data_IF_998694500690
#
_entry.id   IF_998694500690
#
_cell.length_a   1.000
_cell.length_b   1.000
_cell.length_c   1.000
_cell.angle_alpha   90.00
_cell.angle_beta   90.00
_cell.angle_gamma   90.00
#
_symmetry.space_group_name_H-M   'P 1'
#
loop_
_entity.id
_entity.type
_entity.pdbx_description
1 polymer ?
#
# COMPACT_ATOMS: atom_id res chain seq x y z
N UNK A 1 -17.59 -33.55 -1.95
CA UNK A 1 -16.65 -34.10 -3.30
C UNK A 1 -15.77 -33.16 -2.93
N UNK A 2 -14.45 -33.41 -2.45
CA UNK A 2 -13.12 -32.77 -2.26
C UNK A 2 -12.38 -33.22 -4.00
N UNK A 3 -13.08 -32.27 -4.96
CA UNK A 3 -12.24 -32.07 -6.28
C UNK A 3 -10.57 -31.71 -6.33
N UNK A 4 -10.34 -31.04 -4.87
CA UNK A 4 -8.99 -30.75 -5.20
C UNK A 4 -7.82 -32.14 -4.98
N UNK A 5 -8.69 -32.95 -4.02
CA UNK A 5 -7.79 -34.73 -4.15
C UNK A 5 -7.29 -35.41 -5.44
N UNK A 6 -8.31 -35.33 -6.47
CA UNK A 6 -8.37 -35.84 -7.71
C UNK A 6 -7.44 -35.39 -9.03
N UNK A 7 -6.93 -34.32 -8.41
CA UNK A 7 -6.21 -33.39 -9.26
C UNK A 7 -4.62 -33.79 -9.63
N UNK A 8 -4.19 -33.97 -10.52
CA UNK A 8 -2.17 -34.58 -10.85
C UNK A 8 -2.30 -33.35 -10.02
N UNK A 9 -0.71 -33.30 -9.48
CA UNK A 9 -0.38 -32.61 -8.57
C UNK A 9 0.48 -31.49 -9.27
N UNK A 10 0.75 -31.84 -10.29
CA UNK A 10 1.22 -30.50 -11.64
C UNK A 10 0.06 -29.24 -11.64
N UNK A 11 -0.91 -30.00 -12.02
CA UNK A 11 -2.06 -29.10 -11.77
C UNK A 11 -2.47 -28.32 -11.38
N UNK A 12 -2.61 -28.62 -10.25
CA UNK A 12 -3.03 -28.09 -8.65
C UNK A 12 -1.78 -26.89 -8.72
N UNK A 13 -0.35 -27.14 -8.93
CA UNK A 13 0.67 -26.51 -8.86
C UNK A 13 0.20 -25.03 -10.15
N UNK A 14 0.05 -25.54 -11.23
CA UNK A 14 0.09 -24.38 -12.37
C UNK A 14 -1.15 -23.80 -12.01
N UNK A 15 -2.58 -23.97 -11.35
CA UNK A 15 -3.25 -23.39 -11.01
C UNK A 15 -3.14 -22.70 -9.46
N UNK A 16 -2.63 -22.91 -8.87
CA UNK A 16 -1.94 -21.93 -7.85
C UNK A 16 -1.12 -20.67 -8.15
N UNK A 17 -0.29 -21.30 -9.12
CA UNK A 17 0.62 -20.20 -9.43
C UNK A 17 -0.49 -19.05 -10.47
N UNK A 18 -1.13 -19.47 -11.32
CA UNK A 18 -2.30 -19.27 -12.12
C UNK A 18 -3.15 -18.01 -11.31
N UNK A 19 -3.95 -18.62 -10.20
CA UNK A 19 -4.40 -17.64 -9.16
C UNK A 19 -3.73 -16.75 -8.83
N UNK A 20 -2.60 -16.88 -8.88
CA UNK A 20 -1.65 -15.59 -7.85
C UNK A 20 -1.43 -14.52 -8.88
N UNK A 21 -1.40 -14.78 -10.19
CA UNK A 21 -1.07 -13.93 -11.80
C UNK A 21 -2.31 -13.36 -11.37
N UNK A 22 -3.32 -13.83 -11.37
CA UNK A 22 -4.76 -13.00 -11.52
C UNK A 22 -5.16 -11.95 -10.35
N UNK A 23 -4.69 -12.82 -9.23
CA UNK A 23 -4.56 -11.77 -8.27
C UNK A 23 -4.03 -10.12 -8.30
N UNK A 24 -2.86 -10.65 -8.96
CA UNK A 24 -1.33 -9.70 -8.77
C UNK A 24 -2.08 -8.73 -9.90
N UNK A 25 -2.52 -9.02 -11.11
CA UNK A 25 -2.87 -8.00 -12.53
C UNK A 25 -4.35 -7.62 -11.72
N UNK A 26 -5.22 -8.36 -10.66
CA UNK A 26 -6.18 -7.52 -10.22
C UNK A 26 -5.74 -6.14 -9.62
N UNK A 27 -4.64 -5.97 -8.91
CA UNK A 27 -4.41 -5.08 -7.63
C UNK A 27 -3.10 -4.05 -8.96
N UNK A 28 -2.50 -4.87 -10.24
CA UNK A 28 -2.25 -3.81 -10.73
C UNK A 28 -3.18 -2.98 -11.08
N UNK A 29 -4.64 -3.66 -12.02
CA UNK A 29 -5.59 -2.88 -12.98
C UNK A 29 -6.12 -1.58 -11.67
N UNK A 30 -6.35 -2.14 -10.70
CA UNK A 30 -6.59 -1.25 -9.26
C UNK A 30 -5.99 -0.08 -8.97
N UNK A 31 -4.90 0.20 -8.95
CA UNK A 31 -4.04 1.22 -9.18
C UNK A 31 -4.00 1.62 -10.14
N UNK A 32 -3.84 1.05 -11.60
CA UNK A 32 -3.98 2.08 -13.00
C UNK A 32 -4.98 2.67 -12.74
N UNK A 33 -6.26 1.81 -12.80
CA UNK A 33 -8.10 2.93 -12.55
C UNK A 33 -7.57 4.36 -11.72
N UNK A 34 -6.95 3.38 -10.53
CA UNK A 34 -7.01 4.95 -8.98
C UNK A 34 -5.84 6.42 -9.89
N UNK A 35 -4.94 5.91 -10.72
CA UNK A 35 -4.04 6.59 -10.84
C UNK A 35 -4.64 7.57 -12.16
N UNK A 36 -5.34 6.62 -13.06
CA UNK A 36 -5.82 7.30 -14.52
C UNK A 36 -7.36 8.15 -13.33
N UNK A 37 -7.82 7.88 -13.20
CA UNK A 37 -8.63 8.91 -11.94
C UNK A 37 -8.02 10.08 -11.28
N UNK A 38 -6.94 10.15 -11.22
CA UNK A 38 -5.98 11.04 -10.22
C UNK A 38 -5.85 12.16 -11.17
N UNK A 39 -5.07 11.60 -12.71
CA UNK A 39 -4.63 12.33 -13.55
C UNK A 39 -5.88 13.05 -14.55
N UNK A 40 -7.06 12.75 -14.06
CA UNK A 40 -7.89 12.90 -15.11
C UNK A 40 -8.93 14.25 -14.12
N UNK A 41 -8.68 14.21 -12.67
CA UNK A 41 -8.73 15.34 -11.81
C UNK A 41 -7.83 16.10 -11.63
N UNK A 42 -6.68 15.79 -12.18
CA UNK A 42 -6.12 16.89 -11.97
C UNK A 42 -6.29 17.86 -13.24
N UNK A 43 -6.82 17.50 -14.13
CA UNK A 43 -7.39 18.96 -15.39
C UNK A 43 -8.51 19.43 -14.86
N UNK A 44 -8.67 19.40 -13.28
CA UNK A 44 -9.98 20.25 -12.94
C UNK A 44 -9.60 21.77 -12.89
N UNK A 45 -10.29 22.53 -13.02
CA UNK A 45 -9.92 24.02 -12.84
C UNK A 45 -8.99 24.34 -11.21
N UNK A 46 -9.48 24.16 -10.35
CA UNK A 46 -9.10 23.70 -8.69
C UNK A 46 -8.62 22.66 -7.91
N UNK A 47 -7.06 22.70 -8.42
CA UNK A 47 -6.35 21.40 -7.48
C UNK A 47 -5.66 22.09 -6.82
N UNK A 48 -5.28 21.28 -5.41
CA UNK A 48 -4.71 22.02 -4.71
C UNK A 48 -3.63 20.69 -4.67
N UNK A 49 -2.39 21.39 -4.36
CA UNK A 49 -0.95 20.75 -4.11
C UNK A 49 -0.55 20.67 -2.62
N UNK A 50 -0.79 19.34 -2.18
CA UNK A 50 -0.03 19.61 -0.57
C UNK A 50 0.76 19.27 -0.79
N UNK A 51 1.92 19.48 0.14
CA UNK A 51 3.28 18.48 0.77
C UNK A 51 2.82 17.57 1.47
N UNK A 52 3.52 16.08 0.47
CA UNK A 52 2.88 14.62 1.50
C UNK A 52 4.28 14.98 2.85
N UNK A 53 2.97 14.11 3.46
CA UNK A 53 3.53 13.98 5.29
C UNK A 53 5.02 13.10 5.14
N UNK A 54 5.45 13.55 5.79
CA UNK A 54 6.70 13.37 6.26
C UNK A 54 6.58 11.13 6.74
N UNK A 55 5.52 10.84 7.29
CA UNK A 55 5.32 9.73 7.57
C UNK A 55 4.82 8.82 6.61
N UNK A 56 4.87 9.23 5.06
CA UNK A 56 4.74 8.20 4.02
C UNK A 56 5.80 7.81 3.69
N UNK A 57 6.77 8.73 3.47
CA UNK A 57 8.03 8.23 3.31
C UNK A 57 9.20 7.15 4.07
N UNK A 58 8.53 7.48 5.25
CA UNK A 58 9.04 6.85 6.66
C UNK A 58 8.58 5.49 6.35
N UNK A 59 7.14 5.40 6.20
CA UNK A 59 6.43 3.82 6.08
C UNK A 59 6.86 3.62 4.31
N UNK A 60 6.85 4.10 3.48
CA UNK A 60 7.72 3.65 2.46
C UNK A 60 9.05 2.57 2.63
N UNK A 61 10.09 3.92 3.19
CA UNK A 61 10.92 3.20 3.62
C UNK A 61 11.08 1.71 3.94
N UNK A 62 9.97 1.67 5.41
CA UNK A 62 10.14 0.45 6.10
C UNK A 62 9.30 -0.81 5.26
N UNK A 63 8.40 -0.46 4.03
CA UNK A 63 7.86 -1.77 3.66
C UNK A 63 9.07 -2.00 2.43
N UNK A 64 9.88 -1.20 1.78
CA UNK A 64 10.80 -1.46 0.91
C UNK A 64 11.77 -2.48 1.80
N UNK A 65 12.40 -1.95 2.97
CA UNK A 65 12.61 -3.30 4.06
C UNK A 65 12.14 -4.65 4.50
N UNK A 66 11.04 -4.50 4.49
CA UNK A 66 10.16 -5.49 4.63
C UNK A 66 10.34 -6.47 3.61
N UNK A 67 10.33 -5.80 2.54
CA UNK A 67 10.19 -6.88 1.07
C UNK A 67 11.70 -7.92 0.98
N UNK A 68 12.79 -6.62 1.38
CA UNK A 68 14.59 -7.55 1.13
C UNK A 68 14.48 -8.42 1.84
N UNK A 69 13.46 -8.33 3.44
CA UNK A 69 13.76 -9.54 4.47
C UNK A 69 13.12 -10.44 3.81
N UNK A 70 11.70 -10.24 3.46
CA UNK A 70 11.02 -11.25 2.60
C UNK A 70 11.76 -12.33 1.43
N UNK A 71 12.35 -11.53 0.75
CA UNK A 71 12.96 -11.87 -0.22
C UNK A 71 14.11 -12.91 0.33
N UNK A 72 14.96 -12.35 1.39
CA UNK A 72 15.71 -13.02 1.67
C UNK A 72 15.20 -14.61 2.79
N UNK A 73 14.47 -14.08 3.34
CA UNK A 73 13.30 -15.55 3.91
C UNK A 73 13.27 -16.28 2.49
N UNK A 74 12.97 -16.26 1.47
CA UNK A 74 12.75 -17.06 0.22
C UNK A 74 14.12 -17.44 0.20
N UNK A 75 15.22 -17.02 0.15
CA UNK A 75 16.33 -17.88 -0.43
C UNK A 75 17.21 -18.79 0.65
N UNK A 76 16.78 -18.42 2.06
CA UNK A 76 16.67 -19.51 3.63
C UNK A 76 16.28 -20.62 3.14
N UNK A 77 14.50 -20.52 2.98
CA UNK A 77 13.41 -21.32 2.50
C UNK A 77 14.07 -22.63 1.16
N UNK A 78 14.76 -21.81 0.64
CA UNK A 78 15.20 -22.67 -0.67
C UNK A 78 16.42 -23.42 -0.30
N UNK A 79 17.27 -22.92 0.53
CA UNK A 79 18.61 -23.77 1.06
C UNK A 79 18.70 -24.26 2.31
N UNK A 80 16.89 -24.79 2.90
CA UNK A 80 16.81 -25.59 4.12
C UNK A 80 17.23 -24.92 5.17
N UNK A 81 17.76 -23.90 5.44
CA UNK A 81 17.92 -22.99 6.56
C UNK A 81 16.63 -22.54 7.83
N UNK A 82 15.91 -23.43 8.19
CA UNK A 82 15.10 -22.96 8.95
C UNK A 82 15.44 -22.04 10.09
N UNK A 83 16.56 -21.36 10.53
CA UNK A 83 16.89 -20.47 11.73
C UNK A 83 16.87 -18.89 10.44
N UNK A 84 17.44 -19.15 9.35
CA UNK A 84 17.40 -18.20 8.52
C UNK A 84 15.85 -17.67 8.34
N UNK A 85 14.96 -18.84 8.14
CA UNK A 85 13.85 -18.34 7.42
C UNK A 85 12.56 -17.85 8.31
N UNK A 86 12.99 -18.14 9.63
CA UNK A 86 12.47 -17.88 11.15
C UNK A 86 12.66 -16.37 11.01
N UNK A 87 14.23 -16.12 11.31
CA UNK A 87 14.25 -14.86 11.30
C UNK A 87 14.09 -14.04 10.55
N UNK A 88 14.10 -14.22 9.37
CA UNK A 88 13.78 -13.09 7.96
C UNK A 88 12.06 -12.68 8.08
N UNK A 89 11.58 -14.03 8.47
CA UNK A 89 10.18 -13.83 8.91
C UNK A 89 9.11 -12.84 10.08
N UNK A 90 9.88 -12.99 10.79
CA UNK A 90 9.82 -12.29 12.22
C UNK A 90 10.08 -10.55 12.00
N UNK A 91 11.30 -10.72 11.18
CA UNK A 91 12.03 -9.15 10.64
C UNK A 91 11.01 -8.41 9.68
N UNK A 92 10.14 -9.58 8.84
CA UNK A 92 9.40 -9.23 8.24
C UNK A 92 8.36 -8.13 8.74
N UNK A 93 7.73 -9.29 9.68
CA UNK A 93 6.49 -8.94 10.56
C UNK A 93 7.05 -7.80 11.30
N UNK A 94 8.02 -7.64 11.65
CA UNK A 94 8.36 -6.07 12.60
C UNK A 94 8.16 -5.18 11.51
N UNK A 95 8.73 -4.67 10.47
CA UNK A 95 8.88 -4.25 9.57
C UNK A 95 7.21 -3.51 8.97
N UNK A 96 6.49 -4.44 8.75
CA UNK A 96 4.89 -4.53 8.78
C UNK A 96 4.20 -3.91 9.79
N UNK A 97 4.72 -4.28 10.81
CA UNK A 97 3.69 -3.44 11.98
C UNK A 97 4.28 -2.11 11.96
N UNK A 98 5.78 -1.64 12.13
CA UNK A 98 6.21 -0.61 11.96
C UNK A 98 5.62 0.39 10.55
N UNK A 99 5.86 -0.25 9.52
CA UNK A 99 4.83 0.43 8.35
C UNK A 99 3.43 1.19 8.74
N UNK A 100 2.91 0.16 9.02
CA UNK A 100 1.37 0.18 9.69
C UNK A 100 0.51 1.91 10.66
N UNK A 101 2.49 1.23 11.65
CA UNK A 101 2.47 2.36 12.86
C UNK A 101 2.54 3.99 11.83
N UNK A 102 3.50 3.98 11.29
CA UNK A 102 4.17 5.21 10.39
C UNK A 102 3.03 5.62 8.94
N UNK A 103 2.24 4.73 8.50
CA UNK A 103 0.92 4.82 7.76
C UNK A 103 -0.17 5.87 8.65
N UNK A 104 -0.62 5.17 9.52
CA UNK A 104 -1.50 6.00 10.86
C UNK A 104 -1.74 7.22 11.22
N UNK A 105 -0.01 7.58 11.77
CA UNK A 105 0.71 8.72 11.72
C UNK A 105 0.55 9.68 10.81
N UNK A 106 1.26 9.27 9.15
CA UNK A 106 0.83 9.62 8.02
C UNK A 106 -0.79 10.43 7.75
N UNK A 107 -1.92 9.59 7.64
CA UNK A 107 -3.10 10.11 8.13
C UNK A 107 -3.18 10.72 9.08
N UNK A 108 -2.89 10.73 10.33
CA UNK A 108 -3.19 11.60 11.35
C UNK A 108 -2.57 12.95 11.02
N UNK A 109 -1.37 13.14 10.38
CA UNK A 109 -1.03 14.44 9.52
C UNK A 109 -1.85 15.36 8.98
N UNK A 110 -2.36 14.12 7.92
CA UNK A 110 -3.37 14.71 6.80
C UNK A 110 -4.55 15.22 7.74
N UNK A 111 -5.28 14.55 8.74
CA UNK A 111 -6.29 15.02 9.17
C UNK A 111 -6.45 16.24 9.93
N UNK A 112 -5.09 16.62 10.56
CA UNK A 112 -4.27 17.49 11.32
C UNK A 112 -4.34 18.80 10.70
N UNK A 113 -4.41 18.65 9.16
CA UNK A 113 -4.06 19.96 7.55
C UNK A 113 -5.78 20.31 7.20
N UNK A 114 -6.42 19.35 7.85
CA UNK A 114 -7.94 19.56 7.47
C UNK A 114 -8.66 18.59 6.58
N UNK A 115 -7.37 18.06 5.29
CA UNK A 115 -7.82 16.94 4.69
C UNK A 115 -8.81 15.51 5.34
N UNK A 116 -9.70 15.87 5.83
CA UNK A 116 -10.75 14.83 5.93
C UNK A 116 -11.80 14.76 4.59
N UNK A 117 -11.70 13.51 4.16
CA UNK A 117 -12.70 12.61 3.37
C UNK A 117 -13.96 12.61 3.84
N UNK A 118 -14.36 13.05 4.93
CA UNK A 118 -16.03 13.32 5.02
C UNK A 118 -16.51 14.40 5.37
N UNK A 119 -15.62 15.86 5.89
CA UNK A 119 -15.88 16.46 6.12
C UNK A 119 -15.42 17.80 5.31
N UNK A 120 -16.30 18.85 4.95
CA UNK A 120 -15.43 20.19 4.46
C UNK A 120 -13.77 20.69 4.17
N UNK A 121 -13.43 20.53 3.52
CA UNK A 121 -12.00 20.72 3.62
C UNK A 121 -11.34 21.82 3.85
N UNK A 122 -11.30 22.45 4.76
CA UNK A 122 -9.96 23.39 5.50
C UNK A 122 -9.03 23.67 4.79
N UNK A 123 -8.87 24.83 4.07
CA UNK A 123 -7.01 24.37 3.43
C UNK A 123 -6.73 25.45 4.21
N UNK A 124 -5.72 25.80 5.01
CA UNK A 124 -4.87 26.69 6.11
C UNK A 124 -3.80 27.62 5.03
N UNK A 125 -3.39 26.65 4.33
CA UNK A 125 -2.18 27.16 3.76
C UNK A 125 -2.19 26.92 1.88
N UNK A 126 -2.38 28.03 1.56
CA UNK A 126 -2.48 28.19 -0.31
C UNK A 126 -2.11 29.34 -0.73
N UNK A 127 -2.60 29.49 -1.83
CA UNK A 127 -2.01 30.74 -3.23
C UNK A 127 -3.33 31.96 -2.89
N UNK A 128 -4.05 31.55 -1.89
CA UNK A 128 -5.68 32.19 -2.11
C UNK A 128 -5.51 33.25 -1.03
N UNK A 129 -5.25 32.87 0.43
CA UNK A 129 -5.04 33.06 1.60
C UNK A 129 -5.13 31.77 2.65
N UNK A 130 -4.76 32.70 4.27
CA UNK A 130 -4.81 31.96 5.39
C UNK A 130 -6.15 31.03 5.50
N UNK A 131 -7.37 31.30 5.30
CA UNK A 131 -8.43 30.69 5.22
C UNK A 131 -9.53 30.35 4.73
N UNK A 132 -9.74 29.21 3.60
CA UNK A 132 -10.93 29.54 3.07
C UNK A 132 -11.55 28.32 2.96
N UNK A 133 -13.16 27.93 3.31
CA UNK A 133 -13.76 26.74 3.58
C UNK A 133 -14.62 26.69 2.09
N UNK A 134 -14.16 24.93 1.60
CA UNK A 134 -14.78 24.84 0.30
C UNK A 134 -15.75 24.17 0.25
N UNK A 135 -16.98 24.31 0.59
CA UNK A 135 -18.47 23.95 0.50
C UNK A 135 -18.96 23.32 -0.38
N UNK A 136 -19.25 21.79 -0.46
CA UNK A 136 -19.81 21.29 -1.86
C UNK A 136 -21.44 21.12 -1.43
N UNK A 137 -21.99 21.46 -2.72
CA UNK A 137 -23.15 21.19 -2.50
C UNK A 137 -23.78 19.99 -3.72
#
# INVERSE_FOLDING_TARGET
MNYEQDLKPEVREKMKKNLVYVGIFSIVMLFAGLTSGYYVSMGKSFWLKYPMPTGFYLSTLFIALSSLSFWWAIQGAKKDKQGQLQGAMTATLLFGAAFLYFQFQGYGELVDKGLNPVNDMLVTNGRYGDYYEIKYK
#
